data_IF_331420091466
#
_entry.id   IF_331420091466
#
_cell.length_a   1.000
_cell.length_b   1.000
_cell.length_c   1.000
_cell.angle_alpha   90.00
_cell.angle_beta   90.00
_cell.angle_gamma   90.00
#
_symmetry.space_group_name_H-M   'P 1'
#
loop_
_entity.id
_entity.type
_entity.pdbx_description
1 polymer ?
#
# COMPACT_ATOMS: atom_id res chain seq x y z
N UNK A 1 -70.94 3.79 2.27
CA UNK A 1 -70.35 2.03 2.46
C UNK A 1 -69.50 2.10 3.33
N UNK A 2 -69.29 1.31 4.54
CA UNK A 2 -68.58 1.79 5.64
C UNK A 2 -67.29 1.63 5.53
N UNK A 3 -66.68 2.55 5.50
CA UNK A 3 -64.93 2.73 5.62
C UNK A 3 -64.26 1.82 7.12
N UNK A 4 -64.46 0.68 6.80
CA UNK A 4 -63.63 -0.35 7.89
C UNK A 4 -62.43 -0.25 7.65
N UNK A 5 -61.78 0.09 9.02
CA UNK A 5 -60.19 0.47 8.87
C UNK A 5 -59.78 -1.55 8.26
N UNK A 6 -58.79 -1.12 7.42
CA UNK A 6 -58.34 -2.47 6.89
C UNK A 6 -57.76 -3.13 8.11
N UNK A 7 -56.90 -2.98 8.98
CA UNK A 7 -56.42 -3.45 10.20
C UNK A 7 -57.73 -4.63 10.76
N UNK A 8 -59.20 -4.02 10.85
CA UNK A 8 -60.36 -4.37 11.26
C UNK A 8 -60.77 -5.98 10.08
N UNK A 9 -60.60 -5.48 8.91
CA UNK A 9 -61.14 -6.33 8.19
C UNK A 9 -59.96 -7.67 8.00
N UNK A 10 -58.88 -7.57 8.51
CA UNK A 10 -57.46 -8.39 8.56
C UNK A 10 -58.29 -9.17 10.04
N UNK A 11 -58.47 -8.67 10.68
CA UNK A 11 -58.89 -9.01 12.14
C UNK A 11 -58.00 -8.71 13.29
N UNK A 12 -57.04 -7.80 12.95
CA UNK A 12 -55.87 -7.66 13.33
C UNK A 12 -56.08 -6.19 14.11
N UNK A 13 -55.00 -6.24 15.39
CA UNK A 13 -54.61 -4.62 16.11
C UNK A 13 -54.01 -3.91 14.75
N UNK A 14 -53.88 -2.67 15.20
CA UNK A 14 -53.54 -1.94 14.59
C UNK A 14 -52.10 -1.69 14.64
N UNK A 15 -51.83 -2.27 16.34
CA UNK A 15 -49.95 -2.01 16.75
C UNK A 15 -49.34 -3.16 16.04
N UNK A 16 -49.88 -4.38 15.50
CA UNK A 16 -49.68 -5.64 15.07
C UNK A 16 -48.43 -5.51 14.47
N UNK A 17 -47.42 -6.97 14.84
CA UNK A 17 -46.62 -6.97 13.92
C UNK A 17 -46.63 -7.81 12.13
N UNK A 18 -45.79 -6.96 11.19
CA UNK A 18 -45.46 -7.60 10.46
C UNK A 18 -46.02 -9.25 9.69
N UNK A 19 -45.36 -9.67 11.03
CA UNK A 19 -45.66 -11.19 10.80
C UNK A 19 -47.08 -11.60 11.05
N UNK A 20 -47.76 -10.90 12.03
CA UNK A 20 -49.09 -11.65 12.44
C UNK A 20 -49.97 -11.03 11.45
N UNK A 21 -49.84 -9.99 10.66
CA UNK A 21 -50.59 -9.76 9.65
C UNK A 21 -50.34 -10.60 8.37
N UNK A 22 -49.32 -11.20 7.84
CA UNK A 22 -49.13 -12.02 7.35
C UNK A 22 -49.95 -13.14 7.57
N UNK A 23 -49.74 -13.48 8.82
CA UNK A 23 -50.16 -15.08 9.02
C UNK A 23 -52.11 -14.97 9.42
N UNK A 24 -52.20 -13.23 9.69
CA UNK A 24 -54.11 -13.51 9.75
C UNK A 24 -54.19 -13.38 8.48
N UNK A 25 -53.69 -13.08 7.09
CA UNK A 25 -53.98 -12.68 5.88
C UNK A 25 -54.07 -14.20 5.72
N UNK A 26 -53.11 -15.43 5.77
CA UNK A 26 -53.00 -16.38 4.98
C UNK A 26 -53.94 -17.29 5.89
N UNK A 27 -54.48 -17.34 7.29
CA UNK A 27 -55.73 -17.95 7.86
C UNK A 27 -56.91 -18.04 7.07
N UNK A 28 -57.26 -16.29 6.49
CA UNK A 28 -58.67 -15.42 6.45
C UNK A 28 -58.57 -16.31 4.61
N UNK A 29 -57.68 -16.66 4.04
CA UNK A 29 -57.03 -17.28 2.59
C UNK A 29 -57.44 -18.18 2.68
N UNK A 30 -57.12 -19.16 3.72
CA UNK A 30 -57.53 -20.50 3.57
C UNK A 30 -58.96 -20.96 4.04
N UNK A 31 -59.75 -20.16 4.66
CA UNK A 31 -61.03 -19.89 5.13
C UNK A 31 -61.69 -19.91 4.11
N UNK A 32 -61.54 -18.68 3.24
CA UNK A 32 -62.38 -18.39 2.34
C UNK A 32 -62.11 -18.58 0.77
N UNK A 33 -61.30 -19.97 0.66
CA UNK A 33 -60.47 -20.14 -0.80
C UNK A 33 -61.31 -20.44 -2.15
N UNK A 34 -62.73 -19.99 -1.63
CA UNK A 34 -63.47 -20.55 -2.91
C UNK A 34 -64.26 -19.46 -3.42
N UNK A 35 -64.12 -17.82 -2.30
CA UNK A 35 -65.04 -16.57 -2.16
C UNK A 35 -64.12 -15.40 -3.12
N UNK A 36 -64.43 -15.38 -4.72
CA UNK A 36 -63.33 -14.42 -4.88
C UNK A 36 -63.82 -12.80 -4.58
N UNK A 37 -64.73 -12.63 -4.18
CA UNK A 37 -64.71 -11.18 -3.40
C UNK A 37 -64.43 -11.39 -2.48
N UNK A 38 -64.61 -11.89 -1.56
CA UNK A 38 -63.84 -12.75 -0.04
C UNK A 38 -62.04 -11.96 -0.21
N UNK A 39 -61.77 -12.92 -1.34
CA UNK A 39 -60.25 -12.74 -1.20
C UNK A 39 -59.86 -11.72 -2.17
N UNK A 40 -60.62 -10.72 -2.90
CA UNK A 40 -60.49 -9.54 -3.14
C UNK A 40 -60.29 -8.25 -2.50
N UNK A 41 -61.01 -8.38 -1.13
CA UNK A 41 -61.13 -8.07 0.03
C UNK A 41 -60.26 -7.59 0.87
N UNK A 42 -59.64 -8.85 0.80
CA UNK A 42 -58.10 -9.40 1.81
C UNK A 42 -57.08 -9.22 1.18
N UNK A 43 -56.87 -8.83 -0.28
CA UNK A 43 -55.78 -8.19 -0.58
C UNK A 43 -55.96 -6.98 -0.39
N UNK A 44 -56.68 -6.15 -0.83
CA UNK A 44 -57.00 -5.04 -0.56
C UNK A 44 -56.65 -4.27 0.56
N UNK A 45 -56.91 -4.82 1.35
CA UNK A 45 -56.84 -4.72 3.13
C UNK A 45 -55.27 -4.94 3.43
N UNK A 46 -54.81 -5.85 3.10
CA UNK A 46 -53.21 -5.94 3.25
C UNK A 46 -52.32 -5.11 2.40
N UNK A 47 -52.91 -4.35 1.01
CA UNK A 47 -52.17 -3.73 0.62
C UNK A 47 -52.31 -2.64 1.12
N UNK A 48 -53.77 -2.07 1.44
CA UNK A 48 -53.64 -0.87 2.53
C UNK A 48 -52.75 -0.68 3.20
N UNK A 49 -52.19 -1.78 4.33
CA UNK A 49 -51.76 -1.87 5.63
C UNK A 49 -50.19 -1.72 5.06
N UNK A 50 -49.65 -2.59 3.81
CA UNK A 50 -48.31 -2.47 3.12
C UNK A 50 -48.39 -1.06 3.26
N UNK A 51 -49.04 -0.26 2.36
CA UNK A 51 -48.54 1.11 1.55
C UNK A 51 -48.71 1.78 2.31
N UNK A 52 -49.49 1.61 4.05
CA UNK A 52 -49.79 2.79 5.32
C UNK A 52 -48.24 2.44 5.79
N UNK A 53 -47.76 1.27 6.05
CA UNK A 53 -46.90 0.88 6.93
C UNK A 53 -45.13 1.75 5.99
N UNK A 54 -45.18 1.66 5.05
CA UNK A 54 -44.43 1.72 4.19
C UNK A 54 -44.21 3.65 3.89
N UNK A 55 -45.65 4.47 4.03
CA UNK A 55 -45.76 5.33 4.46
C UNK A 55 -45.22 5.82 5.76
N UNK A 56 -44.89 5.07 6.69
CA UNK A 56 -44.50 5.93 7.82
C UNK A 56 -43.22 5.37 7.93
N UNK A 57 -42.44 4.81 6.91
CA UNK A 57 -40.97 4.17 6.91
C UNK A 57 -40.47 5.89 6.47
N UNK A 58 -41.02 6.11 5.07
CA UNK A 58 -41.34 7.22 4.37
C UNK A 58 -41.18 8.62 5.05
N UNK A 59 -42.10 8.73 6.02
CA UNK A 59 -42.19 9.82 7.18
C UNK A 59 -41.26 9.41 8.04
N UNK A 60 -40.46 9.16 7.90
CA UNK A 60 -39.38 8.77 9.80
C UNK A 60 -39.84 8.54 10.42
N UNK A 61 -41.60 8.18 11.15
CA UNK A 61 -41.81 7.82 11.86
C UNK A 61 -42.06 6.91 12.65
N UNK A 62 -41.17 5.73 12.23
CA UNK A 62 -40.33 4.27 12.73
C UNK A 62 -39.10 4.79 13.42
N UNK A 63 -39.06 5.01 14.55
CA UNK A 63 -37.87 5.15 15.52
C UNK A 63 -36.97 3.79 15.30
N UNK A 64 -36.01 4.47 14.28
CA UNK A 64 -34.88 3.46 13.94
C UNK A 64 -34.42 3.01 15.42
N UNK A 65 -33.92 1.24 15.90
CA UNK A 65 -33.80 1.05 16.94
C UNK A 65 -32.24 1.68 16.62
N UNK A 66 -31.90 2.31 17.93
CA UNK A 66 -30.24 2.44 17.49
C UNK A 66 -29.17 1.14 18.22
N UNK A 67 -29.26 0.60 17.20
CA UNK A 67 -28.54 -0.96 17.55
C UNK A 67 -27.69 -1.38 16.27
N UNK A 68 -27.55 -0.65 15.86
CA UNK A 68 -26.55 -0.97 14.44
C UNK A 68 -25.80 0.14 14.64
N UNK A 69 -24.69 0.17 15.45
CA UNK A 69 -23.54 0.24 15.30
C UNK A 69 -23.00 0.62 13.81
N UNK A 70 -22.65 1.37 13.36
CA UNK A 70 -22.51 1.44 12.13
C UNK A 70 -20.58 1.26 12.40
N UNK A 71 -20.09 0.15 12.00
CA UNK A 71 -18.81 -0.01 11.56
C UNK A 71 -18.61 1.40 10.67
N UNK A 72 -18.32 2.57 10.78
CA UNK A 72 -17.04 3.10 10.93
C UNK A 72 -16.06 2.64 11.06
N UNK A 73 -15.83 2.19 9.72
CA UNK A 73 -13.70 1.96 9.35
C UNK A 73 -13.49 3.03 11.11
N UNK A 74 -12.82 2.28 11.76
CA UNK A 74 -11.60 2.20 12.73
C UNK A 74 -10.70 1.96 11.55
N UNK A 75 -10.60 2.70 10.32
CA UNK A 75 -9.12 2.81 10.22
C UNK A 75 -8.37 2.32 11.69
N UNK A 76 -7.74 1.46 10.97
CA UNK A 76 -6.83 1.33 12.30
C UNK A 76 -5.39 2.18 12.22
N UNK A 77 -6.06 3.19 13.25
CA UNK A 77 -5.02 4.28 13.06
C UNK A 77 -3.61 3.31 13.84
N UNK A 78 -2.67 3.12 12.78
CA UNK A 78 -1.45 2.72 13.46
C UNK A 78 -0.66 3.13 14.34
N UNK A 79 -0.19 2.43 15.22
CA UNK A 79 0.34 2.57 16.32
C UNK A 79 1.30 4.10 15.92
N UNK A 80 0.45 5.47 17.02
CA UNK A 80 1.17 6.32 16.78
C UNK A 80 2.24 6.31 16.90
N UNK A 81 3.72 6.19 16.20
CA UNK A 81 4.93 5.72 16.32
C UNK A 81 5.20 7.14 16.96
N UNK A 82 5.80 7.21 18.18
CA UNK A 82 5.89 8.13 19.45
C UNK A 82 6.87 9.55 18.01
N UNK A 83 6.31 10.61 18.06
CA UNK A 83 6.92 12.01 17.16
C UNK A 83 8.24 11.80 18.56
N UNK A 84 9.44 11.37 18.18
CA UNK A 84 10.56 12.09 18.35
C UNK A 84 10.83 13.04 17.41
N UNK A 85 11.01 14.21 18.00
CA UNK A 85 11.64 15.75 17.22
C UNK A 85 12.68 15.06 16.60
N UNK A 86 12.04 14.23 15.24
CA UNK A 86 13.36 14.36 14.19
C UNK A 86 13.63 15.38 13.08
N UNK A 87 14.69 15.68 13.75
CA UNK A 87 15.36 17.00 12.65
C UNK A 87 15.40 17.28 11.69
N UNK A 88 14.70 18.21 11.25
CA UNK A 88 13.63 18.84 9.61
C UNK A 88 14.66 18.49 8.48
N UNK A 89 15.11 16.93 8.21
CA UNK A 89 14.80 17.09 6.72
C UNK A 89 14.17 17.30 5.64
N UNK A 90 14.65 18.11 4.41
CA UNK A 90 13.95 18.96 3.58
C UNK A 90 12.61 17.21 3.19
N UNK A 91 11.66 17.35 2.48
CA UNK A 91 10.38 16.52 1.80
C UNK A 91 10.87 15.46 0.68
N UNK A 92 12.17 16.64 -0.08
CA UNK A 92 12.22 15.73 -1.18
C UNK A 92 13.62 14.69 -1.01
N UNK A 93 13.99 15.22 0.34
CA UNK A 93 15.16 14.28 0.54
C UNK A 93 14.22 12.87 1.35
N UNK A 94 13.38 12.94 2.15
CA UNK A 94 12.86 12.36 2.79
C UNK A 94 11.48 11.26 1.67
N UNK A 95 11.79 11.59 0.46
CA UNK A 95 10.98 11.06 -0.44
C UNK A 95 11.95 10.20 -1.12
N UNK A 96 13.20 10.70 -1.26
CA UNK A 96 14.46 9.47 -1.63
C UNK A 96 15.20 8.73 -1.06
N UNK A 97 15.30 8.95 0.38
CA UNK A 97 15.99 8.42 1.47
C UNK A 97 15.13 7.25 2.22
N UNK A 98 15.45 6.26 1.97
CA UNK A 98 14.61 4.91 2.78
C UNK A 98 15.21 4.93 3.87
N UNK A 99 14.48 4.13 5.10
CA UNK A 99 14.95 4.09 6.36
C UNK A 99 15.96 1.90 5.90
N UNK A 100 17.30 2.45 5.88
CA UNK A 100 17.36 0.23 5.51
C UNK A 100 17.48 0.08 6.49
N UNK A 101 16.94 -0.94 6.82
CA UNK A 101 17.25 -2.05 7.42
C UNK A 101 18.78 -2.74 7.93
N UNK A 102 19.21 -2.64 8.64
CA UNK A 102 20.66 -2.94 8.44
C UNK A 102 21.34 -4.71 7.11
N UNK A 103 20.39 -5.29 6.96
CA UNK A 103 20.44 -6.43 6.39
C UNK A 103 20.66 -5.77 5.03
N UNK A 104 19.98 -5.10 4.60
CA UNK A 104 19.64 -4.71 3.14
C UNK A 104 20.96 -3.63 2.74
N UNK A 105 21.55 -3.69 4.13
CA UNK A 105 23.22 -2.65 3.73
C UNK A 105 24.33 -3.74 3.60
N UNK A 106 24.32 -4.35 4.56
CA UNK A 106 24.93 -5.59 4.43
C UNK A 106 25.54 -6.65 4.02
N UNK A 107 24.51 -6.70 2.94
CA UNK A 107 24.63 -7.41 1.99
C UNK A 107 25.09 -7.14 0.57
N UNK A 108 24.86 -5.30 -0.60
CA UNK A 108 25.29 -5.08 -0.86
C UNK A 108 26.64 -4.89 -0.55
N UNK A 109 27.03 -4.10 0.60
CA UNK A 109 28.17 -3.89 0.97
C UNK A 109 29.30 -4.76 1.14
N UNK A 110 29.04 -6.20 1.41
CA UNK A 110 29.82 -7.24 1.64
C UNK A 110 30.19 -7.48 -0.35
N UNK A 111 29.44 -7.26 -0.95
CA UNK A 111 29.68 -7.33 -2.50
C UNK A 111 30.54 -6.44 -2.62
N UNK A 112 30.20 -4.92 -3.02
CA UNK A 112 31.47 -3.88 -2.76
C UNK A 112 32.52 -4.07 -2.41
N UNK A 113 32.16 -4.35 -1.11
CA UNK A 113 33.70 -4.80 -0.44
C UNK A 113 34.57 -5.96 -1.14
N UNK A 114 34.65 -6.66 -1.28
CA UNK A 114 34.33 -7.76 -2.08
C UNK A 114 35.44 -7.46 -3.84
N UNK A 115 34.73 -6.71 -4.54
CA UNK A 115 35.22 -6.34 -5.66
C UNK A 115 35.97 -4.75 -5.38
N UNK A 116 36.25 -4.50 -4.47
CA UNK A 116 37.02 -3.25 -4.14
C UNK A 116 38.29 -4.32 -3.78
N UNK A 117 37.93 -5.40 -2.79
CA UNK A 117 39.11 -6.26 -2.69
C UNK A 117 40.05 -6.86 -4.08
N UNK A 118 39.26 -7.33 -4.35
CA UNK A 118 39.62 -7.89 -5.68
C UNK A 118 40.13 -6.70 -6.89
N UNK A 119 39.71 -5.98 -6.88
CA UNK A 119 40.24 -5.06 -7.57
C UNK A 119 41.35 -4.04 -7.26
N UNK A 120 42.22 -4.20 -5.73
CA UNK A 120 42.99 -3.93 -4.91
C UNK A 120 44.19 -4.75 -4.95
N UNK A 121 44.16 -5.83 -4.96
CA UNK A 121 44.76 -7.17 -4.53
C UNK A 121 45.22 -7.55 -5.84
N UNK A 122 44.24 -7.46 -7.24
CA UNK A 122 44.79 -7.98 -8.00
C UNK A 122 45.77 -6.74 -9.64
N UNK A 123 46.34 -6.30 -8.81
CA UNK A 123 46.98 -4.73 -9.82
C UNK A 123 47.52 -5.84 -10.76
N UNK A 124 47.90 -6.85 -11.26
CA UNK A 124 48.35 -7.62 -12.24
C UNK A 124 47.65 -8.08 -13.44
N UNK A 125 46.10 -7.94 -12.95
CA UNK A 125 45.40 -8.18 -14.13
C UNK A 125 44.69 -7.22 -14.58
N UNK A 126 45.46 -6.05 -14.64
CA UNK A 126 45.19 -5.01 -15.90
C UNK A 126 43.54 -4.75 -15.83
N UNK A 127 43.70 -3.54 -16.45
CA UNK A 127 42.33 -2.71 -16.85
C UNK A 127 41.27 -3.88 -17.51
N UNK A 128 41.15 -4.89 -17.45
CA UNK A 128 40.55 -5.69 -18.12
C UNK A 128 39.33 -6.58 -16.84
N UNK A 129 40.08 -6.26 -15.42
CA UNK A 129 39.55 -7.27 -14.65
C UNK A 129 38.61 -6.04 -13.80
N UNK A 130 39.26 -4.88 -13.89
CA UNK A 130 38.63 -3.17 -12.97
C UNK A 130 37.22 -3.78 -14.18
N UNK A 131 37.62 -3.62 -15.25
CA UNK A 131 36.10 -3.65 -16.21
C UNK A 131 35.02 -4.44 -16.18
N UNK A 132 35.76 -5.48 -15.47
CA UNK A 132 34.38 -6.90 -15.56
C UNK A 132 34.10 -6.54 -13.94
N UNK A 133 34.87 -6.31 -13.17
CA UNK A 133 34.16 -5.98 -11.82
C UNK A 133 33.39 -4.99 -12.00
N UNK A 134 34.15 -3.72 -12.35
CA UNK A 134 32.62 -2.30 -13.00
C UNK A 134 31.69 -2.79 -13.18
N UNK A 135 31.23 -3.97 -14.58
CA UNK A 135 30.31 -4.23 -15.35
C UNK A 135 29.62 -5.24 -14.10
N UNK A 136 30.26 -6.06 -13.18
CA UNK A 136 29.74 -6.91 -12.34
C UNK A 136 28.80 -6.01 -11.30
N UNK A 137 28.96 -4.57 -10.75
CA UNK A 137 28.92 -3.89 -9.90
C UNK A 137 28.16 -3.18 -10.15
N UNK A 138 27.49 -2.61 -11.17
CA UNK A 138 26.38 -2.16 -11.78
C UNK A 138 25.49 -3.01 -11.99
N UNK A 139 25.58 -4.63 -12.56
CA UNK A 139 24.10 -5.44 -12.61
C UNK A 139 23.80 -5.76 -11.35
N UNK A 140 25.01 -6.39 -10.51
CA UNK A 140 24.48 -5.95 -8.83
C UNK A 140 23.45 -4.96 -8.79
N UNK A 141 24.08 -3.55 -8.62
CA UNK A 141 23.69 -2.59 -8.56
C UNK A 141 21.91 -2.88 -8.94
N UNK A 142 22.10 -2.62 -10.58
CA UNK A 142 20.61 -2.32 -10.83
C UNK A 142 19.55 -3.71 -10.16
N UNK A 143 20.39 -4.89 -10.19
CA UNK A 143 19.57 -6.06 -9.72
C UNK A 143 18.46 -5.99 -8.44
N UNK A 144 19.86 -5.71 -7.30
CA UNK A 144 18.99 -4.96 -5.78
C UNK A 144 18.78 -4.12 -5.84
N UNK A 145 18.69 -2.93 -6.84
CA UNK A 145 17.33 -1.52 -6.73
C UNK A 145 16.27 -1.75 -7.58
N UNK A 146 16.04 -2.54 -8.15
CA UNK A 146 15.38 -3.17 -9.07
C UNK A 146 14.16 -3.94 -8.25
N UNK A 147 15.02 -5.08 -7.33
CA UNK A 147 14.02 -5.83 -6.19
C UNK A 147 14.01 -4.46 -5.28
N UNK A 148 14.03 -3.76 -4.50
CA UNK A 148 14.20 -2.70 -3.59
C UNK A 148 13.23 -2.07 -4.24
N UNK A 149 12.90 -1.13 -5.59
CA UNK A 149 12.30 -0.52 -6.35
C UNK A 149 10.51 -0.69 -6.82
N UNK A 150 11.14 -1.93 -7.38
CA UNK A 150 10.42 -2.30 -8.70
C UNK A 150 10.05 -1.85 -9.82
N UNK A 151 11.15 -0.67 -9.67
CA UNK A 151 10.89 0.41 -11.04
C UNK A 151 12.57 0.15 -11.43
N UNK A 152 12.63 -0.54 -12.62
CA UNK A 152 13.77 -0.98 -13.09
C UNK A 152 14.51 0.39 -13.98
N UNK A 153 13.58 1.26 -14.62
CA UNK A 153 14.23 2.30 -15.53
C UNK A 153 14.80 3.33 -14.47
N UNK A 154 14.61 3.83 -13.07
CA UNK A 154 14.77 4.78 -12.39
C UNK A 154 15.96 3.63 -11.52
N UNK A 155 16.29 2.68 -11.33
CA UNK A 155 17.22 1.81 -10.92
C UNK A 155 18.20 1.64 -11.92
N UNK A 156 18.25 1.95 -13.10
CA UNK A 156 19.16 1.95 -13.98
C UNK A 156 19.92 3.18 -14.66
N UNK A 157 18.93 4.44 -14.34
CA UNK A 157 19.35 5.71 -13.97
C UNK A 157 20.20 6.06 -13.33
N UNK A 158 19.95 5.66 -11.59
CA UNK A 158 20.66 5.88 -10.79
C UNK A 158 22.27 5.68 -10.67
N UNK A 159 22.16 4.07 -10.75
CA UNK A 159 23.42 3.90 -11.25
C UNK A 159 24.28 3.77 -12.55
N UNK A 160 23.62 4.16 -13.35
CA UNK A 160 24.39 5.23 -14.78
C UNK A 160 25.17 6.36 -14.09
N UNK A 161 24.26 7.27 -13.61
CA UNK A 161 24.53 8.43 -12.74
C UNK A 161 25.71 8.42 -11.71
N UNK A 162 25.68 7.25 -10.59
CA UNK A 162 26.05 7.03 -10.00
C UNK A 162 27.79 6.80 -10.39
N UNK A 163 27.36 5.74 -11.73
CA UNK A 163 28.77 5.44 -12.08
C UNK A 163 29.65 6.71 -12.71
N UNK A 164 28.83 7.32 -13.20
CA UNK A 164 29.68 8.48 -14.61
C UNK A 164 30.32 9.49 -13.45
N UNK A 165 29.51 9.36 -12.28
CA UNK A 165 29.69 10.38 -11.12
C UNK A 165 31.23 9.89 -9.90
N UNK A 166 31.17 8.79 -10.00
CA UNK A 166 32.60 8.00 -9.05
C UNK A 166 33.55 7.99 -9.76
N UNK A 167 33.35 7.48 -11.40
CA UNK A 167 34.28 7.31 -12.21
C UNK A 167 35.19 8.70 -12.00
N UNK A 168 34.50 10.29 -12.61
CA UNK A 168 34.82 11.72 -13.04
C UNK A 168 35.75 12.05 -11.31
N UNK A 169 34.65 11.90 -10.16
CA UNK A 169 35.09 12.03 -8.79
C UNK A 169 36.65 11.68 -8.91
N UNK A 170 36.50 9.97 -8.74
CA UNK A 170 37.39 9.05 -8.54
C UNK A 170 39.00 9.70 -9.30
N UNK A 171 38.74 9.70 -10.62
CA UNK A 171 39.90 10.39 -11.19
C UNK A 171 40.38 11.86 -10.85
N UNK A 172 39.34 13.06 -10.43
CA UNK A 172 39.78 13.87 -10.00
C UNK A 172 40.77 13.65 -8.26
N UNK A 173 40.04 13.36 -7.64
CA UNK A 173 40.47 13.19 -6.59
C UNK A 173 41.55 11.73 -6.34
N UNK A 174 41.92 11.03 -7.56
CA UNK A 174 42.88 10.25 -7.29
C UNK A 174 44.45 11.21 -8.27
N UNK A 175 43.86 12.02 -9.33
CA UNK A 175 45.24 12.90 -9.61
C UNK A 175 45.34 13.84 -8.77
N UNK A 176 45.16 14.45 -7.72
CA UNK A 176 45.17 15.25 -6.96
C UNK A 176 45.85 14.64 -5.79
N UNK A 177 45.35 14.03 -4.98
CA UNK A 177 45.75 12.96 -3.85
C UNK A 177 47.18 11.72 -4.05
N UNK A 178 47.14 11.10 -5.25
CA UNK A 178 48.23 10.65 -5.67
C UNK A 178 49.63 10.66 -5.50
N UNK A 179 49.74 12.20 -5.60
CA UNK A 179 50.85 12.53 -5.88
C UNK A 179 51.73 12.52 -4.40
N UNK A 180 50.40 13.35 -3.53
CA UNK A 180 51.09 13.75 -1.84
C UNK A 180 50.72 12.69 -1.54
N UNK A 181 50.84 11.09 -1.45
CA UNK A 181 51.04 10.13 -1.07
C UNK A 181 51.82 8.85 -1.83
N UNK A 182 52.96 9.01 -2.01
CA UNK A 182 53.59 7.85 -2.51
C UNK A 182 54.05 6.94 -1.42
N UNK A 183 53.01 6.63 -1.01
CA UNK A 183 53.59 5.53 0.41
C UNK A 183 52.13 4.49 -0.36
N UNK A 184 51.13 4.99 -0.86
CA UNK A 184 50.18 3.71 -1.29
C UNK A 184 50.80 4.02 -2.78
N UNK A 185 50.74 2.37 -3.48
CA UNK A 185 51.01 2.22 -4.64
C UNK A 185 49.96 1.71 -5.25
N UNK A 186 48.79 2.42 -5.42
CA UNK A 186 47.32 2.56 -5.89
C UNK A 186 47.48 3.06 -7.55
N UNK A 187 46.81 2.46 -8.74
CA UNK A 187 47.13 3.20 -9.76
C UNK A 187 45.65 4.55 -9.40
N UNK A 188 45.72 5.25 -10.56
CA UNK A 188 44.62 6.43 -10.93
C UNK A 188 43.32 5.67 -10.90
N UNK A 189 43.10 4.80 -11.52
CA UNK A 189 41.85 3.50 -12.34
C UNK A 189 41.51 2.76 -10.94
N UNK A 190 42.40 2.29 -10.02
CA UNK A 190 42.18 1.45 -9.07
C UNK A 190 41.11 2.08 -8.27
N UNK A 191 42.10 3.21 -7.56
CA UNK A 191 41.28 4.65 -6.80
C UNK A 191 39.91 4.96 -7.29
N UNK A 192 39.67 5.47 -8.52
CA UNK A 192 38.29 5.43 -9.03
C UNK A 192 37.11 4.51 -9.06
N UNK A 193 37.56 3.23 -9.35
CA UNK A 193 37.08 2.39 -9.50
C UNK A 193 36.15 2.09 -7.70
N UNK A 194 37.38 1.86 -6.72
CA UNK A 194 37.13 1.67 -5.63
C UNK A 194 36.18 2.40 -5.22
N UNK A 195 36.47 4.26 -5.43
CA UNK A 195 35.37 5.28 -5.21
C UNK A 195 33.87 4.73 -5.65
N UNK A 196 34.08 4.58 -6.74
CA UNK A 196 32.71 4.26 -7.71
C UNK A 196 31.68 3.02 -7.00
N UNK A 197 32.56 1.73 -6.37
CA UNK A 197 32.01 0.83 -6.01
C UNK A 197 31.49 1.37 -4.14
N UNK A 198 32.16 2.46 -3.83
CA UNK A 198 31.37 3.34 -2.11
C UNK A 198 30.04 3.90 -2.60
N UNK A 199 30.33 4.48 -4.18
CA UNK A 199 29.23 5.05 -4.16
C UNK A 199 27.76 4.29 -4.67
N UNK A 200 28.28 3.57 -5.53
CA UNK A 200 26.66 2.16 -5.74
C UNK A 200 26.45 1.76 -5.01
N UNK A 201 27.18 1.55 -3.63
CA UNK A 201 27.13 0.75 -2.23
C UNK A 201 26.16 2.31 -1.51
N UNK A 202 26.21 3.18 -1.33
CA UNK A 202 25.46 4.16 -1.01
C UNK A 202 24.20 4.13 -1.43
N UNK A 203 24.44 4.28 -2.83
CA UNK A 203 22.75 4.60 -3.48
C UNK A 203 22.00 3.27 -3.00
N UNK A 204 22.62 2.19 -3.24
CA UNK A 204 22.06 1.23 -3.39
C UNK A 204 21.04 0.90 -2.00
N UNK A 205 22.37 1.40 -0.81
CA UNK A 205 21.67 1.36 0.55
C UNK A 205 20.95 2.77 1.14
N UNK A 206 20.80 3.28 0.37
CA UNK A 206 20.07 4.33 0.63
C UNK A 206 18.66 5.04 -0.45
N UNK A 207 19.33 5.12 -1.40
CA UNK A 207 18.10 5.46 -2.46
C UNK A 207 16.95 4.34 -2.26
N UNK A 208 15.68 4.97 -1.67
CA UNK A 208 14.05 4.36 -2.21
C UNK A 208 14.01 4.50 -3.54
#
# INVERSE_FOLDING_TARGET
MSDQNPYEKLGVSEDASFDEIQDARNSLLEQHGGDGNSLEVIEAAYDAILMERLRMRQEGKIKVPERIRFPEMRVQSSPKESLTPREQTPAWLQRILDQPKSVDVLLPGAWYLGLSAISVFYPAAGAQVLQLALVLGVGISVYFLNRKEGKFGRAVLFTLGSLIIGLIAGALIASWLLPLTPFIKLTENQFSTVLTFILLWLVNSFLR
#
